data_IF_451102002373
#
_entry.id   IF_451102002373
#
_cell.length_a   1.000
_cell.length_b   1.000
_cell.length_c   1.000
_cell.angle_alpha   90.00
_cell.angle_beta   90.00
_cell.angle_gamma   90.00
#
_symmetry.space_group_name_H-M   'P 1'
#
loop_
_entity.id
_entity.type
_entity.pdbx_description
1 polymer ?
#
# COMPACT_ATOMS: atom_id res chain seq x y z
N UNK A 1 11.41 1.32 7.19
CA UNK A 1 9.80 1.11 6.16
C UNK A 1 10.05 2.27 5.80
N UNK A 2 9.88 2.65 4.25
CA UNK A 2 9.71 3.92 4.12
C UNK A 2 8.03 3.82 3.13
N UNK A 3 7.77 4.82 3.25
CA UNK A 3 5.86 5.76 2.33
C UNK A 3 5.80 6.28 1.68
N UNK A 4 4.96 5.90 0.69
CA UNK A 4 4.45 7.30 -0.48
C UNK A 4 3.46 6.83 -0.63
N UNK A 5 2.76 8.24 -0.88
CA UNK A 5 1.08 8.09 -0.99
C UNK A 5 1.41 9.17 -2.15
N UNK A 6 -0.20 8.65 -3.01
CA UNK A 6 -0.16 9.58 -4.59
C UNK A 6 -1.74 9.60 -4.28
N UNK A 7 -2.33 10.32 -5.09
CA UNK A 7 -3.39 10.51 -5.81
C UNK A 7 -3.62 10.06 -6.95
N UNK A 8 -4.63 9.52 -7.24
CA UNK A 8 -4.96 8.10 -7.91
C UNK A 8 -6.09 9.38 -8.73
N UNK A 9 -6.08 9.01 -10.66
CA UNK A 9 -6.86 9.57 -11.47
C UNK A 9 -8.33 9.76 -11.02
N UNK A 10 -8.74 8.43 -10.09
CA UNK A 10 -10.41 8.17 -9.66
C UNK A 10 -10.49 9.09 -8.69
N UNK A 11 -9.80 10.07 -7.92
CA UNK A 11 -9.82 10.37 -6.38
C UNK A 11 -9.06 9.58 -5.37
N UNK A 12 -9.16 7.92 -5.17
CA UNK A 12 -8.71 7.48 -4.45
C UNK A 12 -6.86 7.55 -4.08
N UNK A 13 -6.73 7.48 -2.48
CA UNK A 13 -5.57 7.40 -2.33
C UNK A 13 -4.69 5.90 -2.36
N UNK A 14 -3.73 6.24 -3.14
CA UNK A 14 -2.43 4.83 -3.17
C UNK A 14 -1.29 4.83 -2.07
N UNK A 15 -1.32 4.27 -0.86
CA UNK A 15 -0.82 3.96 -0.42
C UNK A 15 0.40 2.92 -0.68
N UNK A 16 1.38 3.31 -0.88
CA UNK A 16 2.77 2.06 -1.36
C UNK A 16 4.00 2.36 0.10
N UNK A 17 4.24 1.40 0.59
CA UNK A 17 4.99 1.10 1.85
C UNK A 17 5.87 -0.58 1.40
N UNK A 18 7.09 -0.22 1.90
CA UNK A 18 8.20 -1.40 1.78
C UNK A 18 9.89 -1.10 2.43
N UNK A 19 10.19 -2.14 2.44
CA UNK A 19 11.66 -1.98 2.67
C UNK A 19 13.00 -2.00 1.81
N UNK A 20 12.37 -2.49 0.56
CA UNK A 20 12.46 -2.30 -1.05
C UNK A 20 11.74 -1.45 -1.89
N UNK A 21 11.47 -0.76 -1.47
CA UNK A 21 10.42 0.24 -2.37
C UNK A 21 11.28 1.18 -3.27
N UNK A 22 12.52 1.81 -2.83
CA UNK A 22 13.29 2.48 -3.51
C UNK A 22 13.50 1.62 -4.57
N UNK A 23 14.06 0.68 -4.70
CA UNK A 23 14.87 -0.33 -5.60
C UNK A 23 13.75 -0.82 -6.81
N UNK A 24 12.42 -0.76 -6.58
CA UNK A 24 11.19 -0.88 -7.43
C UNK A 24 11.15 0.88 -8.15
N UNK A 25 11.58 0.81 -9.60
CA UNK A 25 11.07 1.99 -10.63
C UNK A 25 9.67 0.96 -11.27
N UNK A 26 8.58 1.96 -11.01
CA UNK A 26 7.37 1.21 -11.10
C UNK A 26 6.64 2.36 -11.15
N UNK A 27 5.45 2.63 -12.59
CA UNK A 27 4.79 3.56 -12.16
C UNK A 27 3.49 2.96 -11.59
N UNK A 28 3.77 3.73 -10.27
CA UNK A 28 2.44 3.77 -9.44
C UNK A 28 0.74 3.83 -9.60
N UNK A 29 0.98 4.85 -10.34
CA UNK A 29 -0.59 5.52 -10.81
C UNK A 29 -1.26 4.47 -11.73
N UNK A 30 -0.78 2.98 -12.07
CA UNK A 30 -1.76 2.46 -13.17
C UNK A 30 -2.63 1.41 -12.35
N UNK A 31 -3.48 0.75 -13.08
CA UNK A 31 -4.41 -0.16 -12.56
C UNK A 31 -3.19 -1.62 -11.45
N UNK A 32 -4.22 -1.63 -10.35
CA UNK A 32 -3.56 -2.51 -9.79
C UNK A 32 -3.54 -4.12 -10.44
N UNK A 33 -3.79 -4.54 -11.26
CA UNK A 33 -3.79 -5.45 -12.78
C UNK A 33 -2.79 -5.52 -13.10
N UNK A 34 -2.20 -4.35 -13.69
CA UNK A 34 -0.81 -4.26 -14.47
C UNK A 34 0.27 -3.97 -13.68
N UNK A 35 -0.12 -3.31 -12.39
CA UNK A 35 0.91 -3.19 -11.57
C UNK A 35 1.66 -4.34 -10.74
N UNK A 36 0.79 -5.51 -10.67
CA UNK A 36 1.14 -6.36 -10.13
C UNK A 36 2.25 -6.80 -10.97
N UNK A 37 1.86 -6.94 -12.61
CA UNK A 37 2.57 -7.61 -13.57
C UNK A 37 4.10 -7.34 -13.36
N UNK A 38 4.01 -5.29 -13.52
CA UNK A 38 5.34 -5.08 -13.19
C UNK A 38 5.85 -5.45 -12.09
N UNK A 39 5.17 -5.58 -10.55
CA UNK A 39 5.90 -6.04 -9.59
C UNK A 39 6.65 -7.46 -10.00
N UNK A 40 5.89 -8.60 -10.67
CA UNK A 40 6.32 -9.53 -10.45
C UNK A 40 7.57 -9.53 -11.44
N UNK A 41 7.19 -8.68 -12.28
CA UNK A 41 8.81 -8.95 -13.80
C UNK A 41 10.08 -8.03 -12.88
N UNK A 42 9.71 -7.13 -12.15
CA UNK A 42 10.79 -6.16 -11.13
C UNK A 42 11.20 -7.56 -10.18
N UNK A 43 10.83 -8.30 -9.59
CA UNK A 43 11.50 -8.98 -8.69
C UNK A 43 11.93 -10.75 -9.21
N UNK A 44 11.50 -10.53 -10.32
CA UNK A 44 12.33 -11.65 -11.83
C UNK A 44 13.69 -11.33 -11.64
N UNK A 45 13.45 -9.92 -12.08
CA UNK A 45 15.48 -8.98 -12.31
C UNK A 45 15.74 -8.67 -10.66
N UNK A 46 15.39 -8.44 -9.31
CA UNK A 46 15.77 -8.49 -8.15
C UNK A 46 16.37 -10.14 -7.36
N UNK A 47 15.60 -10.88 -7.66
CA UNK A 47 16.03 -11.86 -7.16
C UNK A 47 17.52 -13.12 -8.02
N UNK A 48 17.25 -12.54 -8.94
CA UNK A 48 18.95 -12.70 -9.41
C UNK A 48 19.98 -11.91 -8.93
N UNK A 49 19.77 -10.79 -8.91
CA UNK A 49 20.75 -9.31 -8.13
C UNK A 49 21.08 -10.03 -6.17
N UNK A 50 20.16 -10.48 -5.58
CA UNK A 50 20.44 -10.77 -4.58
C UNK A 50 20.35 -12.09 -4.16
N UNK A 51 20.36 -12.86 -5.21
CA UNK A 51 20.65 -14.30 -4.61
C UNK A 51 19.61 -15.38 -3.98
N UNK A 52 18.16 -14.58 -4.12
CA UNK A 52 17.41 -14.83 -3.85
C UNK A 52 16.69 -16.07 -4.43
N UNK A 53 16.80 -16.60 -5.19
CA UNK A 53 16.49 -17.63 -6.34
C UNK A 53 15.40 -18.72 -5.41
N UNK A 54 15.79 -19.12 -4.75
CA UNK A 54 15.38 -20.29 -3.93
C UNK A 54 14.34 -19.88 -2.80
N UNK A 55 14.05 -18.30 -2.96
CA UNK A 55 12.65 -18.31 -1.94
C UNK A 55 11.31 -18.36 -2.95
N UNK A 56 10.67 -19.19 -2.72
CA UNK A 56 8.98 -19.35 -3.66
C UNK A 56 8.55 -17.97 -3.40
N UNK A 57 8.61 -16.37 -3.93
CA UNK A 57 8.23 -15.41 -3.72
C UNK A 57 7.30 -15.24 -4.77
N UNK A 58 5.99 -14.44 -4.34
CA UNK A 58 4.90 -14.36 -5.08
C UNK A 58 4.40 -12.50 -4.89
N UNK A 59 3.43 -12.02 -5.75
CA UNK A 59 2.70 -10.79 -5.29
C UNK A 59 1.39 -11.35 -5.57
N UNK A 60 0.57 -11.41 -4.00
CA UNK A 60 -0.88 -11.39 -3.66
C UNK A 60 -1.56 -10.36 -4.16
N UNK A 61 -2.66 -10.25 -4.49
CA UNK A 61 -3.67 -9.46 -5.18
C UNK A 61 -5.58 -9.79 -4.17
N UNK A 62 -5.97 -8.67 -3.73
CA UNK A 62 -7.32 -8.28 -3.41
C UNK A 62 -7.46 -7.58 -4.13
N UNK A 63 -9.16 -6.90 -4.04
CA UNK A 63 -9.53 -6.22 -4.68
C UNK A 63 -8.85 -4.41 -4.57
N UNK A 64 -8.51 -4.46 -3.54
CA UNK A 64 -7.59 -2.75 -3.48
C UNK A 64 -6.07 -3.13 -2.91
N UNK A 65 -5.58 -4.33 -3.15
CA UNK A 65 -4.79 -4.35 -2.36
C UNK A 65 -3.32 -5.52 -2.96
N UNK A 66 -1.81 -4.87 -2.75
CA UNK A 66 -0.77 -5.71 -3.62
C UNK A 66 0.23 -5.99 -2.33
N UNK A 67 0.63 -7.35 -2.21
CA UNK A 67 1.77 -7.37 -1.50
C UNK A 67 2.39 -8.57 -1.94
N UNK A 68 3.71 -8.40 -1.44
CA UNK A 68 5.12 -9.50 -1.72
C UNK A 68 5.38 -10.41 -0.59
N UNK A 69 4.45 -11.58 -0.98
CA UNK A 69 4.49 -12.90 0.63
C UNK A 69 5.47 -14.07 -0.26
N UNK A 70 5.84 -14.73 1.15
CA UNK A 70 6.32 -16.18 0.62
C UNK A 70 5.54 -17.01 0.72
N UNK A 71 6.29 -18.02 0.43
CA UNK A 71 5.30 -19.57 -0.04
C UNK A 71 4.74 -19.68 0.70
N UNK A 72 4.52 -19.21 2.39
CA UNK A 72 3.18 -19.30 3.25
C UNK A 72 2.67 -18.64 3.31
N UNK A 73 2.31 -17.40 2.29
CA UNK A 73 1.57 -16.04 2.33
C UNK A 73 1.82 -15.32 3.28
N UNK A 74 3.22 -15.24 4.08
CA UNK A 74 3.31 -14.39 5.01
C UNK A 74 3.98 -13.10 4.24
N UNK A 75 3.76 -11.79 4.13
CA UNK A 75 4.27 -10.61 3.93
C UNK A 75 5.24 -10.73 4.71
N UNK A 76 6.07 -9.96 3.61
CA UNK A 76 7.72 -9.76 3.18
C UNK A 76 8.42 -8.64 3.98
N UNK A 77 6.85 -8.01 3.73
CA UNK A 77 7.29 -5.84 4.34
C UNK A 77 8.47 -5.60 2.57
N UNK A 78 8.66 -5.65 1.70
CA UNK A 78 9.05 -5.75 0.67
C UNK A 78 8.68 -4.68 -0.02
N UNK A 79 7.16 -4.71 -0.79
CA UNK A 79 6.50 -3.78 -1.17
C UNK A 79 5.21 -4.25 -0.98
N UNK A 80 4.36 -3.53 -0.32
CA UNK A 80 2.82 -3.18 -0.06
C UNK A 80 1.99 -2.07 -0.89
N UNK A 81 1.14 -2.62 -1.64
CA UNK A 81 0.07 -1.12 -2.09
C UNK A 81 -0.98 -1.48 -1.94
N UNK A 82 -1.50 -0.24 -1.14
CA UNK A 82 -3.17 -0.37 -1.16
C UNK A 82 -4.00 0.80 -1.64
N UNK A 83 -5.33 0.53 -2.49
CA UNK A 83 -6.11 1.48 -2.72
C UNK A 83 -7.04 2.27 -1.43
N UNK A 84 -6.88 3.35 -1.25
CA UNK A 84 -7.93 3.68 -0.27
C UNK A 84 -8.97 4.60 -0.59
N UNK A 85 -10.29 3.98 -0.51
CA UNK A 85 -11.68 4.93 -1.28
C UNK A 85 -11.25 6.12 -1.00
N UNK A 86 -11.44 7.04 -1.86
CA UNK A 86 -11.85 8.64 -1.08
C UNK A 86 -12.80 9.20 -0.45
N UNK A 87 -14.13 8.01 -0.43
CA UNK A 87 -14.91 8.45 0.16
C UNK A 87 -15.36 8.21 1.72
N UNK A 88 -14.02 7.39 2.11
CA UNK A 88 -13.94 7.02 3.09
C UNK A 88 -13.58 8.30 4.33
N UNK A 89 -12.57 9.04 3.33
CA UNK A 89 -12.02 9.75 4.08
C UNK A 89 -12.75 11.44 4.37
N UNK A 90 -13.44 11.35 3.45
CA UNK A 90 -14.77 12.36 3.29
C UNK A 90 -15.67 12.28 4.31
N UNK A 91 -16.14 11.05 4.29
CA UNK A 91 -17.04 10.99 5.30
C UNK A 91 -16.37 10.54 6.98
N UNK A 92 -15.18 10.02 6.80
CA UNK A 92 -14.78 10.78 8.05
C UNK A 92 -14.65 11.96 8.75
N UNK A 93 -14.63 12.89 7.80
CA UNK A 93 -13.84 14.23 8.38
C UNK A 93 -15.17 14.78 8.40
N UNK A 94 -16.78 14.39 8.08
CA UNK A 94 -17.91 14.82 8.42
C UNK A 94 -18.48 14.07 9.51
N UNK A 95 -17.64 13.24 10.21
CA UNK A 95 -17.72 12.37 11.22
C UNK A 95 -17.35 12.96 12.84
N UNK A 96 -18.44 13.09 13.56
CA UNK A 96 -18.09 13.65 15.05
C UNK A 96 -16.99 12.62 15.72
N UNK A 97 -16.55 13.61 16.38
CA UNK A 97 -14.86 12.79 16.92
C UNK A 97 -15.67 11.87 18.33
N UNK A 98 -16.97 11.49 18.40
CA UNK A 98 -17.01 10.17 19.51
C UNK A 98 -17.62 9.16 18.37
N UNK A 99 -17.89 9.65 17.14
CA UNK A 99 -17.82 8.51 16.19
C UNK A 99 -16.74 7.59 15.19
N UNK A 100 -15.69 8.76 15.20
CA UNK A 100 -14.45 8.32 15.01
C UNK A 100 -14.29 7.36 16.08
N UNK A 101 -13.94 7.61 17.26
CA UNK A 101 -13.60 7.02 18.17
C UNK A 101 -14.10 5.32 18.17
N UNK A 102 -15.61 5.28 17.89
CA UNK A 102 -16.09 3.87 17.57
C UNK A 102 -15.76 3.31 16.55
N UNK A 103 -15.33 3.82 15.42
CA UNK A 103 -14.41 3.02 13.75
C UNK A 103 -13.20 2.81 14.40
N UNK A 104 -12.32 3.56 15.06
CA UNK A 104 -11.14 3.22 15.24
C UNK A 104 -10.92 1.65 16.12
N UNK A 105 -12.29 1.51 16.78
CA UNK A 105 -12.16 -0.21 17.57
C UNK A 105 -12.37 -0.90 16.63
N UNK A 106 -12.83 -0.91 15.44
CA UNK A 106 -13.99 -2.05 14.38
C UNK A 106 -12.92 -1.71 13.72
N UNK A 107 -12.38 -1.05 12.96
CA UNK A 107 -10.82 -0.46 12.11
C UNK A 107 -9.77 0.13 12.71
N UNK A 108 -9.09 -0.78 13.48
CA UNK A 108 -7.83 0.19 13.70
C UNK A 108 -6.83 0.12 12.89
N UNK A 109 -6.91 1.71 12.42
CA UNK A 109 -6.08 2.46 11.46
C UNK A 109 -4.99 2.60 12.11
N UNK A 110 -3.88 2.40 11.69
CA UNK A 110 -2.66 2.42 12.56
C UNK A 110 -2.53 3.99 12.72
N UNK A 111 -1.96 4.79 13.81
CA UNK A 111 -2.25 6.51 13.75
C UNK A 111 -1.00 7.05 13.17
N UNK A 112 -0.17 6.16 12.45
CA UNK A 112 0.85 7.05 11.71
C UNK A 112 0.19 7.34 10.87
N UNK A 113 -1.31 7.39 10.32
CA UNK A 113 -1.79 8.27 8.93
C UNK A 113 -2.72 8.95 9.04
N UNK A 114 -2.98 9.23 10.37
CA UNK A 114 -3.86 10.34 10.67
C UNK A 114 -3.04 11.87 11.28
N UNK A 115 -2.08 11.64 11.65
CA UNK A 115 -0.84 13.03 11.77
C UNK A 115 -0.42 13.74 10.38
N UNK A 116 -0.98 13.56 9.15
CA UNK A 116 -0.55 13.99 7.89
C UNK A 116 -1.23 14.93 7.18
N UNK A 117 -2.45 14.86 7.41
CA UNK A 117 -3.50 15.62 7.14
C UNK A 117 -3.45 17.26 8.12
N UNK A 118 -3.71 17.32 9.35
CA UNK A 118 -3.59 18.55 10.13
C UNK A 118 -2.20 19.50 9.57
N UNK A 119 -1.58 19.43 9.10
CA UNK A 119 -0.57 20.05 8.35
C UNK A 119 -0.44 21.21 7.34
N UNK A 120 -1.47 20.67 6.52
CA UNK A 120 -1.82 21.40 4.82
C UNK A 120 -2.87 22.47 5.23
N UNK A 121 -3.45 22.58 6.55
CA UNK A 121 -4.08 23.94 6.02
C UNK A 121 -3.77 24.81 7.23
N UNK A 122 -2.49 25.41 7.55
CA UNK A 122 -2.57 26.73 8.30
C UNK A 122 -1.87 27.65 7.12
#
# INVERSE_FOLDING_TARGET
MKIKVLNLPNGDKRIISGNLLEQFDLDYTQALDKLKRDIQFALSVLSRKKSIENQNIRVIQSEHHLDIVDEHNQSLDWLTVEDQWHGFFSILSELTDEDKKDLDEIFPLKQSDTLSIEKQHA
#
